data_IF_253926237044
#
_entry.id   IF_253926237044
#
_cell.length_a   1.000
_cell.length_b   1.000
_cell.length_c   1.000
_cell.angle_alpha   90.00
_cell.angle_beta   90.00
_cell.angle_gamma   90.00
#
_symmetry.space_group_name_H-M   'P 1'
#
loop_
_entity.id
_entity.type
_entity.pdbx_description
1 polymer ?
#
# COMPACT_ATOMS: atom_id res chain seq x y z
N UNK A 1 8.30 -9.21 13.17
CA UNK A 1 9.00 -10.32 12.55
C UNK A 1 8.43 -11.31 12.96
N UNK A 2 7.85 -12.09 12.29
CA UNK A 2 6.69 -13.23 12.64
C UNK A 2 7.31 -14.59 12.79
N UNK A 3 7.01 -15.61 13.37
CA UNK A 3 7.66 -17.03 13.33
C UNK A 3 7.37 -17.43 12.22
N UNK A 4 6.38 -17.09 11.05
CA UNK A 4 6.18 -17.60 9.87
C UNK A 4 7.05 -16.61 8.67
N UNK A 5 7.81 -15.63 9.15
CA UNK A 5 8.28 -15.06 8.55
C UNK A 5 9.14 -16.03 7.20
N UNK A 6 9.62 -15.81 5.78
CA UNK A 6 10.02 -16.48 5.00
C UNK A 6 11.58 -16.16 4.45
N UNK A 7 12.70 -17.04 5.19
CA UNK A 7 13.67 -16.40 4.75
C UNK A 7 14.28 -16.64 2.94
N UNK A 8 14.66 -15.55 2.89
CA UNK A 8 15.22 -15.49 1.01
C UNK A 8 16.77 -15.35 1.30
N UNK A 9 17.30 -15.90 1.02
CA UNK A 9 18.72 -16.19 0.20
C UNK A 9 19.48 -15.31 -0.27
N UNK A 10 20.46 -13.88 0.45
CA UNK A 10 20.98 -13.25 -0.57
C UNK A 10 21.59 -13.73 -2.09
N UNK A 11 21.79 -15.03 -2.45
CA UNK A 11 21.62 -15.51 -3.97
C UNK A 11 20.43 -15.32 -4.46
N UNK A 12 19.33 -15.42 -4.26
CA UNK A 12 18.12 -15.27 -4.87
C UNK A 12 17.69 -13.57 -4.69
N UNK A 13 18.02 -12.90 -3.82
CA UNK A 13 18.04 -11.62 -3.70
C UNK A 13 18.43 -11.13 -5.16
N UNK A 14 20.01 -11.23 -5.06
CA UNK A 14 20.84 -11.08 -6.24
C UNK A 14 20.19 -11.09 -7.41
N UNK A 15 20.27 -12.49 -7.54
CA UNK A 15 19.66 -12.90 -9.25
C UNK A 15 18.70 -12.29 -9.37
N UNK A 16 17.40 -12.35 -9.09
CA UNK A 16 16.44 -11.63 -9.14
C UNK A 16 16.27 -9.69 -8.94
N UNK A 17 17.33 -9.22 -8.55
CA UNK A 17 17.43 -8.10 -8.03
C UNK A 17 16.20 -7.17 -7.40
N UNK A 18 16.00 -8.30 -6.29
CA UNK A 18 14.87 -7.80 -5.17
C UNK A 18 15.38 -6.96 -4.63
N UNK A 19 14.06 -5.80 -4.06
CA UNK A 19 14.59 -5.31 -3.37
C UNK A 19 13.44 -5.14 -2.17
N UNK A 20 13.99 -4.25 -0.77
CA UNK A 20 13.01 -4.39 -0.05
C UNK A 20 11.58 -3.37 -0.30
N UNK A 21 10.78 -4.32 -0.18
CA UNK A 21 9.26 -3.97 -0.56
C UNK A 21 8.80 -4.83 -2.16
N UNK A 22 9.51 -5.88 -2.42
CA UNK A 22 9.15 -7.09 -3.22
C UNK A 22 8.24 -7.80 -3.09
N UNK A 23 7.13 -8.19 -3.89
CA UNK A 23 6.18 -9.00 -3.48
C UNK A 23 6.92 -10.20 -4.23
N UNK A 24 7.11 -11.49 -3.48
CA UNK A 24 7.65 -12.39 -3.85
C UNK A 24 6.70 -13.58 -3.59
N UNK A 25 6.52 -14.26 -4.81
CA UNK A 25 5.59 -15.24 -4.55
C UNK A 25 6.35 -16.68 -4.83
N UNK A 26 5.84 -18.08 -4.34
CA UNK A 26 6.55 -19.21 -5.05
C UNK A 26 6.89 -20.08 -3.80
N UNK A 27 7.38 -21.21 -4.13
CA UNK A 27 7.63 -22.85 -3.30
C UNK A 27 8.36 -22.58 -2.17
N UNK A 28 7.84 -22.56 -1.00
CA UNK A 28 8.38 -22.77 0.36
C UNK A 28 8.82 -24.27 0.96
N UNK A 29 9.75 -24.39 1.63
CA UNK A 29 10.22 -25.64 2.60
C UNK A 29 10.15 -25.00 3.83
N UNK A 30 9.66 -25.90 4.70
CA UNK A 30 9.98 -26.22 6.16
C UNK A 30 11.34 -25.74 6.64
N UNK A 31 11.72 -25.48 7.78
CA UNK A 31 13.13 -25.33 8.45
C UNK A 31 13.71 -26.93 8.38
N UNK A 32 14.98 -27.12 8.21
CA UNK A 32 15.77 -28.40 8.68
C UNK A 32 16.18 -27.64 9.99
N UNK A 33 17.05 -28.85 10.96
CA UNK A 33 17.49 -29.11 11.86
C UNK A 33 18.68 -27.45 11.96
N UNK A 34 18.05 -27.10 13.23
CA UNK A 34 18.95 -25.78 13.11
C UNK A 34 18.65 -24.37 12.74
N UNK A 35 17.53 -24.62 11.86
CA UNK A 35 16.78 -23.37 10.90
C UNK A 35 15.78 -22.97 11.45
N UNK A 36 15.37 -21.29 12.09
CA UNK A 36 14.28 -21.23 12.29
C UNK A 36 13.00 -20.67 11.63
N UNK A 37 12.97 -20.61 10.79
CA UNK A 37 12.45 -19.80 9.27
C UNK A 37 11.93 -20.83 8.08
N UNK A 38 11.26 -20.82 7.74
CA UNK A 38 10.73 -21.58 6.56
C UNK A 38 11.91 -20.93 5.37
N UNK A 39 12.07 -21.48 4.37
CA UNK A 39 13.02 -21.27 3.07
C UNK A 39 12.22 -21.09 2.09
N UNK A 40 12.49 -20.00 0.97
CA UNK A 40 12.45 -19.81 -0.22
C UNK A 40 12.96 -20.93 -1.27
N UNK A 41 12.38 -21.86 -1.79
CA UNK A 41 13.21 -22.94 -2.32
C UNK A 41 13.22 -22.23 -3.97
N UNK A 42 12.41 -21.40 -4.71
CA UNK A 42 11.79 -21.38 -6.11
C UNK A 42 11.07 -19.88 -6.23
N UNK A 43 11.09 -19.19 -6.42
CA UNK A 43 10.51 -17.64 -6.83
C UNK A 43 9.93 -18.50 -7.97
N UNK A 44 8.25 -17.59 -8.37
CA UNK A 44 7.38 -17.77 -9.24
C UNK A 44 7.21 -16.75 -9.66
N UNK A 45 6.97 -15.88 -8.86
CA UNK A 45 6.70 -14.58 -9.34
C UNK A 45 7.19 -13.23 -8.11
N UNK A 46 7.44 -12.38 -9.33
CA UNK A 46 7.99 -10.83 -8.28
C UNK A 46 7.27 -9.90 -8.60
N UNK A 47 6.17 -9.04 -7.66
CA UNK A 47 5.20 -8.70 -7.78
C UNK A 47 4.45 -8.52 -8.75
N UNK A 48 3.56 -9.82 -8.99
CA UNK A 48 3.10 -10.31 -9.51
C UNK A 48 3.35 -10.81 -11.25
N UNK A 49 4.41 -10.05 -11.36
CA UNK A 49 5.08 -10.37 -12.79
C UNK A 49 5.62 -11.58 -13.14
N UNK A 50 6.39 -12.15 -13.87
CA UNK A 50 7.27 -12.92 -14.05
C UNK A 50 8.82 -12.49 -13.63
N UNK A 51 9.26 -13.60 -12.64
CA UNK A 51 10.58 -13.14 -11.84
C UNK A 51 12.19 -12.74 -12.60
N UNK A 52 11.73 -13.09 -14.44
CA UNK A 52 12.68 -12.39 -15.06
C UNK A 52 12.91 -10.80 -15.79
N UNK A 53 11.38 -10.54 -15.56
CA UNK A 53 11.40 -8.93 -15.97
C UNK A 53 11.73 -8.20 -14.73
N UNK A 54 11.84 -8.72 -13.57
CA UNK A 54 12.42 -7.59 -12.34
C UNK A 54 14.14 -7.22 -12.47
N UNK A 55 14.84 -8.22 -13.63
CA UNK A 55 15.97 -8.13 -13.32
C UNK A 55 16.26 -6.48 -14.33
N UNK A 56 15.31 -6.30 -15.24
CA UNK A 56 15.27 -5.03 -16.34
C UNK A 56 14.58 -3.66 -15.59
N UNK A 57 13.87 -3.82 -14.18
CA UNK A 57 13.74 -2.70 -13.63
C UNK A 57 14.13 -1.44 -13.44
N UNK A 58 13.94 -0.61 -13.49
CA UNK A 58 14.58 0.41 -13.44
C UNK A 58 14.24 1.05 -11.75
N UNK A 59 15.38 1.30 -10.91
CA UNK A 59 14.87 1.92 -9.83
C UNK A 59 14.03 2.81 -9.83
N UNK A 60 13.36 3.08 -8.74
CA UNK A 60 12.29 3.93 -8.65
C UNK A 60 12.86 4.92 -8.36
N UNK A 61 13.91 5.99 -7.71
CA UNK A 61 15.22 6.86 -7.61
C UNK A 61 15.40 7.64 -8.88
N UNK A 62 15.59 6.55 -9.84
CA UNK A 62 16.01 6.88 -11.22
C UNK A 62 14.88 7.14 -12.14
N UNK A 63 13.36 7.16 -11.80
CA UNK A 63 12.61 7.54 -12.61
C UNK A 63 12.41 9.26 -12.97
N UNK A 64 12.05 9.55 -13.92
CA UNK A 64 11.99 10.84 -14.45
C UNK A 64 10.72 11.21 -13.64
N UNK A 65 10.34 12.10 -12.60
CA UNK A 65 9.26 12.74 -12.09
C UNK A 65 8.93 13.33 -13.16
N UNK A 66 7.42 13.64 -12.71
CA UNK A 66 6.42 14.43 -13.93
C UNK A 66 5.21 14.74 -13.20
N UNK A 67 4.77 15.94 -13.74
CA UNK A 67 3.02 16.51 -12.90
C UNK A 67 2.16 15.11 -13.35
N UNK A 68 1.55 14.87 -12.52
CA UNK A 68 -0.03 14.10 -13.06
C UNK A 68 -0.53 14.76 -14.16
N UNK A 69 -0.88 13.72 -15.43
CA UNK A 69 -1.62 14.29 -16.45
C UNK A 69 -3.00 13.25 -16.92
N UNK A 70 -2.64 12.24 -15.87
CA UNK A 70 -3.88 11.54 -15.67
C UNK A 70 -5.10 11.77 -14.62
N UNK A 71 -5.80 12.24 -14.55
CA UNK A 71 -7.12 12.55 -13.62
C UNK A 71 -7.77 11.50 -13.15
N UNK A 72 -7.70 11.16 -11.48
CA UNK A 72 -8.64 10.37 -10.85
C UNK A 72 -10.10 10.71 -10.65
N UNK A 73 -10.91 10.30 -10.92
CA UNK A 73 -12.14 10.86 -10.90
C UNK A 73 -12.81 10.11 -9.73
N UNK A 74 -13.28 10.93 -8.75
CA UNK A 74 -14.35 10.31 -7.88
C UNK A 74 -15.67 10.13 -7.59
N UNK A 75 -16.37 11.08 -8.39
CA UNK A 75 -17.58 11.17 -8.54
C UNK A 75 -18.17 9.69 -8.91
N UNK A 76 -18.92 8.98 -8.27
CA UNK A 76 -19.11 7.59 -8.64
C UNK A 76 -20.59 7.35 -8.14
N UNK A 77 -21.73 8.36 -7.28
CA UNK A 77 -22.77 8.44 -7.24
C UNK A 77 -23.71 9.59 -7.08
N UNK A 78 -24.91 9.85 -8.03
CA UNK A 78 -25.55 11.77 -7.87
C UNK A 78 -25.16 11.82 -6.20
N UNK A 79 -25.80 10.81 -4.97
CA UNK A 79 -25.81 11.56 -3.76
C UNK A 79 -24.48 12.33 -3.04
N UNK A 80 -23.54 11.62 -3.50
CA UNK A 80 -22.31 12.01 -3.17
C UNK A 80 -21.54 12.92 -3.49
N UNK A 81 -21.86 13.91 -2.79
CA UNK A 81 -21.44 15.64 -2.95
C UNK A 81 -20.46 16.21 -2.93
N UNK A 82 -19.44 15.02 -1.80
CA UNK A 82 -18.33 15.45 -1.28
C UNK A 82 -17.23 14.94 -2.60
N UNK A 83 -16.60 14.27 -3.29
CA UNK A 83 -16.16 13.95 -4.62
C UNK A 83 -16.75 14.79 -5.53
N UNK A 84 -17.71 14.90 -5.70
CA UNK A 84 -17.63 16.01 -6.78
C UNK A 84 -17.21 16.88 -6.57
N UNK A 85 -17.55 17.72 -5.52
CA UNK A 85 -16.54 19.17 -4.92
C UNK A 85 -15.42 18.93 -5.37
N UNK A 86 -14.41 17.65 -5.20
CA UNK A 86 -13.27 17.38 -4.96
C UNK A 86 -12.77 17.57 -6.68
N UNK A 87 -13.86 16.47 -7.31
CA UNK A 87 -13.29 16.96 -8.86
C UNK A 87 -13.44 17.88 -9.36
N UNK A 88 -14.35 19.17 -9.39
CA UNK A 88 -14.20 20.16 -9.90
C UNK A 88 -13.41 20.98 -9.00
N UNK A 89 -13.32 21.40 -7.70
CA UNK A 89 -12.43 22.71 -7.03
C UNK A 89 -10.85 21.92 -6.62
N UNK A 90 -10.28 20.75 -6.36
CA UNK A 90 -9.32 20.18 -6.27
C UNK A 90 -8.56 19.01 -6.56
N UNK A 91 -8.70 18.61 -8.08
CA UNK A 91 -8.43 17.60 -8.70
C UNK A 91 -7.67 16.48 -8.43
N UNK A 92 -7.80 14.98 -8.22
CA UNK A 92 -6.81 14.59 -7.87
C UNK A 92 -6.19 13.50 -9.18
N UNK A 93 -4.97 14.02 -9.54
CA UNK A 93 -4.84 12.90 -10.32
C UNK A 93 -3.41 12.13 -9.89
N UNK A 94 -3.00 11.17 -10.82
CA UNK A 94 -2.27 10.17 -10.91
C UNK A 94 -0.59 11.01 -10.47
N UNK A 95 0.07 10.55 -9.32
CA UNK A 95 1.26 11.07 -8.99
C UNK A 95 0.57 11.72 -8.08
N UNK A 96 -0.16 12.67 -7.79
CA UNK A 96 -0.59 13.87 -6.83
C UNK A 96 -0.04 13.50 -5.62
N UNK A 97 0.06 14.72 -5.35
CA UNK A 97 0.80 14.91 -3.98
C UNK A 97 -0.33 16.08 -3.22
N UNK A 98 -1.22 15.21 -2.35
CA UNK A 98 -2.39 16.34 -1.76
C UNK A 98 -1.92 16.25 -0.02
N UNK A 99 -2.83 17.43 0.54
CA UNK A 99 -2.73 17.69 1.83
C UNK A 99 -4.47 17.88 2.23
N UNK A 100 -4.69 17.01 3.14
CA UNK A 100 -6.00 17.24 3.43
C UNK A 100 -5.88 17.75 4.92
N UNK A 101 -6.45 19.71 5.00
CA UNK A 101 -6.30 20.21 6.44
C UNK A 101 -7.80 20.26 6.89
N UNK A 102 -7.79 19.70 8.10
CA UNK A 102 -9.17 19.65 8.76
C UNK A 102 -8.75 19.71 9.94
N UNK A 103 -9.50 20.43 10.80
CA UNK A 103 -9.95 20.04 12.42
C UNK A 103 -10.62 18.91 13.05
N UNK A 104 -10.16 18.71 14.42
CA UNK A 104 -11.04 17.46 14.92
C UNK A 104 -12.47 17.39 14.57
N UNK A 105 -13.48 16.62 14.53
CA UNK A 105 -14.08 16.27 14.08
C UNK A 105 -14.92 17.20 13.16
N UNK A 106 -14.26 17.54 11.88
CA UNK A 106 -14.80 18.22 10.82
C UNK A 106 -14.73 16.97 9.53
N UNK A 107 -14.99 15.60 10.35
CA UNK A 107 -15.24 14.37 9.11
C UNK A 107 -14.01 13.72 8.08
N UNK A 108 -12.88 13.99 8.49
CA UNK A 108 -11.78 13.66 7.44
C UNK A 108 -11.57 12.05 7.36
N UNK A 109 -12.29 11.03 8.38
CA UNK A 109 -12.23 9.96 7.98
C UNK A 109 -13.45 9.80 7.33
N UNK A 110 -14.36 9.87 7.34
CA UNK A 110 -15.54 9.91 6.34
C UNK A 110 -15.42 10.57 5.07
N UNK A 111 -14.42 11.92 4.74
CA UNK A 111 -14.48 11.84 3.69
C UNK A 111 -13.24 11.06 2.89
N UNK A 112 -12.04 10.51 3.46
CA UNK A 112 -11.17 9.37 3.26
C UNK A 112 -11.84 8.37 2.35
N UNK A 113 -12.75 8.07 3.37
CA UNK A 113 -13.43 7.00 3.10
C UNK A 113 -14.26 6.84 1.38
N UNK A 114 -14.56 8.26 1.99
CA UNK A 114 -15.68 8.53 -0.01
C UNK A 114 -14.75 8.65 -0.98
N UNK A 115 -13.04 9.02 -0.48
CA UNK A 115 -12.39 9.17 -1.58
C UNK A 115 -11.88 7.93 -2.14
N UNK A 116 -11.75 6.94 -1.38
CA UNK A 116 -10.84 5.31 -1.44
C UNK A 116 -12.31 4.70 -1.93
N UNK A 117 -13.58 4.99 -1.72
CA UNK A 117 -14.72 4.45 -2.31
C UNK A 117 -14.85 4.65 -3.81
N UNK A 118 -14.47 6.23 -3.90
CA UNK A 118 -14.53 6.16 -5.36
C UNK A 118 -13.32 5.96 -6.54
N UNK A 119 -12.59 6.16 -5.60
CA UNK A 119 -11.47 5.00 -6.38
C UNK A 119 -11.41 3.94 -6.72
N UNK A 120 -12.12 2.50 -6.04
CA UNK A 120 -11.67 1.71 -6.11
C UNK A 120 -12.88 1.40 -6.53
N UNK A 121 -14.30 2.25 -7.27
CA UNK A 121 -15.36 2.27 -7.93
C UNK A 121 -14.92 2.37 -9.44
N UNK A 122 -14.26 3.91 -9.41
CA UNK A 122 -13.99 4.45 -10.57
C UNK A 122 -12.46 3.69 -11.27
N UNK A 123 -11.89 3.44 -10.21
CA UNK A 123 -10.35 3.16 -10.84
C UNK A 123 -9.90 1.51 -10.08
N UNK A 124 -10.43 0.39 -10.70
CA UNK A 124 -10.23 -0.81 -10.26
C UNK A 124 -8.52 -1.13 -10.09
N UNK A 125 -8.02 -0.78 -11.20
CA UNK A 125 -6.69 -0.84 -11.24
C UNK A 125 -5.75 -0.23 -10.73
N UNK A 126 -6.29 0.50 -9.80
CA UNK A 126 -4.96 1.53 -8.27
C UNK A 126 -5.13 0.26 -7.55
N UNK A 127 -4.09 -0.30 -7.27
CA UNK A 127 -3.69 -0.53 -6.07
C UNK A 127 -3.99 0.36 -4.46
N UNK A 128 -5.00 0.10 -4.21
CA UNK A 128 -5.60 1.36 -2.83
C UNK A 128 -4.82 0.91 -1.68
N UNK A 129 -4.00 1.47 -1.14
CA UNK A 129 -3.56 1.14 0.28
C UNK A 129 -3.81 2.51 1.49
N UNK A 130 -4.17 2.31 2.35
CA UNK A 130 -5.19 2.80 3.37
C UNK A 130 -3.62 2.85 4.61
N UNK A 131 -3.05 3.84 4.53
CA UNK A 131 -2.21 3.54 5.55
C UNK A 131 -2.74 4.45 6.79
N UNK A 132 -3.08 4.05 8.11
CA UNK A 132 -3.37 4.39 9.68
C UNK A 132 -2.22 4.55 10.62
N UNK A 133 -1.79 5.86 11.46
CA UNK A 133 -0.45 5.87 12.07
C UNK A 133 -1.57 6.43 13.55
N UNK A 134 -1.06 6.05 14.76
CA UNK A 134 -1.56 6.66 16.03
C UNK A 134 -3.09 7.26 16.31
N UNK A 135 -3.92 6.17 14.91
CA UNK A 135 -5.52 6.15 15.35
C UNK A 135 -5.81 5.38 16.11
N UNK A 136 -7.27 5.59 16.62
CA UNK A 136 -7.98 4.18 17.37
C UNK A 136 -8.32 3.04 16.64
N UNK A 137 -8.24 2.08 17.51
CA UNK A 137 -8.59 0.63 17.11
C UNK A 137 -10.01 0.96 16.91
N UNK A 138 -11.30 1.64 16.92
CA UNK A 138 -12.63 1.28 16.36
C UNK A 138 -12.46 2.01 15.04
N UNK A 139 -11.81 3.28 14.73
CA UNK A 139 -11.72 4.08 13.56
C UNK A 139 -10.78 3.43 12.66
N UNK A 140 -9.61 2.36 12.62
CA UNK A 140 -8.91 1.54 11.92
C UNK A 140 -10.13 -0.03 11.59
N UNK A 141 -10.77 -0.43 12.58
CA UNK A 141 -11.96 -1.57 11.91
C UNK A 141 -12.76 -0.55 11.63
N UNK A 142 -13.58 0.54 11.73
CA UNK A 142 -14.40 1.04 10.69
C UNK A 142 -13.88 0.72 9.58
N UNK A 143 -12.92 1.72 9.10
CA UNK A 143 -11.92 2.04 7.71
C UNK A 143 -11.81 0.48 7.11
N UNK A 144 -11.29 -0.54 7.85
CA UNK A 144 -11.37 -1.81 7.29
C UNK A 144 -12.72 -2.68 6.68
N UNK A 145 -13.60 -2.08 7.91
CA UNK A 145 -14.89 -2.60 6.84
C UNK A 145 -15.91 -2.07 6.13
N UNK A 146 -15.08 -0.54 5.62
CA UNK A 146 -16.14 0.18 4.62
C UNK A 146 -15.31 0.16 3.44
N UNK A 147 -14.21 0.28 3.22
CA UNK A 147 -13.67 0.47 2.01
C UNK A 147 -12.98 -0.83 1.45
N UNK A 148 -12.79 -1.10 0.22
CA UNK A 148 -12.27 -2.11 -0.38
C UNK A 148 -10.63 -2.28 -0.95
N UNK A 149 -9.43 -1.78 0.02
CA UNK A 149 -8.39 -1.37 0.09
C UNK A 149 -7.28 -1.98 0.78
N UNK A 150 -6.24 -2.17 0.71
CA UNK A 150 -5.32 -2.86 1.60
C UNK A 150 -5.26 -1.82 3.02
N UNK A 151 -5.64 -2.44 4.01
CA UNK A 151 -5.54 -0.74 4.86
C UNK A 151 -4.37 -1.81 6.06
N UNK A 152 -3.62 -1.05 6.44
CA UNK A 152 -2.32 -1.29 7.03
C UNK A 152 -1.90 -0.26 8.27
N UNK A 153 -2.08 -0.24 9.31
CA UNK A 153 -2.41 0.39 10.89
C UNK A 153 -1.30 0.15 11.48
N UNK A 154 -0.79 0.76 12.32
CA UNK A 154 -0.32 0.82 13.78
C UNK A 154 -1.19 2.16 14.60
N UNK A 155 -2.11 1.28 15.57
CA UNK A 155 -2.89 2.33 16.50
C UNK A 155 -2.36 2.57 17.28
N UNK A 156 -2.69 3.78 18.36
CA UNK A 156 -1.79 4.53 19.07
C UNK A 156 -0.95 3.84 20.71
N UNK A 157 -1.65 2.48 21.17
CA UNK A 157 -1.42 1.42 21.89
C UNK A 157 0.49 1.06 21.39
N UNK A 158 0.63 1.66 20.51
CA UNK A 158 2.16 0.86 20.22
C UNK A 158 3.24 1.96 20.47
N UNK A 159 4.11 1.40 20.46
CA UNK A 159 5.54 2.14 20.70
C UNK A 159 5.49 3.00 19.20
N UNK A 160 6.24 4.46 19.08
CA UNK A 160 7.03 5.40 18.11
C UNK A 160 7.36 4.15 16.90
N UNK A 161 8.39 3.12 17.77
CA UNK A 161 9.29 2.88 16.66
C UNK A 161 8.45 1.67 15.90
N UNK A 162 7.34 1.16 16.05
CA UNK A 162 6.43 0.97 15.66
C UNK A 162 5.69 1.55 14.33
N UNK A 163 5.64 2.69 14.48
CA UNK A 163 4.88 3.59 13.64
C UNK A 163 6.03 3.79 12.38
N UNK A 164 6.96 4.06 12.99
CA UNK A 164 8.29 4.43 12.10
C UNK A 164 8.06 3.20 11.00
N UNK A 165 8.14 1.74 11.95
CA UNK A 165 8.52 0.60 10.97
C UNK A 165 7.21 0.73 10.26
N UNK A 166 6.37 0.49 10.56
CA UNK A 166 5.00 0.40 9.50
C UNK A 166 4.96 1.30 8.21
N UNK A 167 5.65 2.65 8.48
CA UNK A 167 5.05 3.64 7.47
C UNK A 167 6.49 3.82 6.49
N UNK A 168 7.73 2.92 6.77
CA UNK A 168 8.85 2.54 6.52
C UNK A 168 8.59 1.49 5.25
N UNK A 169 7.60 0.76 5.36
CA UNK A 169 7.14 -0.72 4.77
C UNK A 169 6.82 -0.51 2.88
N UNK A 170 8.07 -0.35 2.08
CA UNK A 170 7.86 -0.16 1.09
C UNK A 170 7.22 -0.88 0.33
N UNK A 171 5.97 -1.02 -0.54
CA UNK A 171 5.74 -1.82 -0.97
C UNK A 171 5.50 -1.14 -2.76
#
# INVERSE_FOLDING_TARGET
PGGNDIYISPSQIRRFNLSTGDLVSGQVRPPKEGERYYALLKIEAVNHEDPELSKERIDFENLTPLFPDEMINLENRADEISTRLIDLFSPIGKGQRGLIVSPPKAGKTILLEKIANGITVNHPEINLMVLLIDERPEEVTGMQRSVKAEVISSTFDQPVNNHIKVAKIKR
#
